data_IF_297618184876
#
_entry.id   IF_297618184876
#
_cell.length_a   1.000
_cell.length_b   1.000
_cell.length_c   1.000
_cell.angle_alpha   90.00
_cell.angle_beta   90.00
_cell.angle_gamma   90.00
#
_symmetry.space_group_name_H-M   'P 1'
#
loop_
_entity.id
_entity.type
_entity.pdbx_description
1 polymer ?
#
# COMPACT_ATOMS: atom_id res chain seq x y z
N UNK A 1 0.34 10.04 -10.26
CA UNK A 1 -0.58 9.82 -9.51
C UNK A 1 -0.27 8.20 -9.07
N UNK A 2 -0.10 7.65 -7.73
CA UNK A 2 0.00 6.44 -7.66
C UNK A 2 -1.61 5.51 -6.97
N UNK A 3 -1.83 4.89 -7.61
CA UNK A 3 -2.72 3.63 -7.88
C UNK A 3 -2.74 2.27 -6.38
N UNK A 4 -3.65 2.04 -6.21
CA UNK A 4 -3.69 0.73 -5.04
C UNK A 4 -4.93 0.31 -4.51
N UNK A 5 -4.59 -0.79 -4.92
CA UNK A 5 -6.14 -2.01 -5.00
C UNK A 5 -5.88 -2.55 -3.68
N UNK A 6 -6.72 -2.97 -2.94
CA UNK A 6 -7.24 -3.77 -1.80
C UNK A 6 -8.01 -4.73 -1.87
N UNK A 7 -8.17 -6.12 -1.85
CA UNK A 7 -8.52 -6.83 -1.49
C UNK A 7 -9.03 -7.43 -0.46
N UNK A 8 -9.87 -6.96 0.45
CA UNK A 8 -9.99 -6.95 2.40
C UNK A 8 -10.73 -8.18 2.33
N UNK A 9 -10.43 -9.18 2.88
CA UNK A 9 -11.16 -9.73 3.90
C UNK A 9 -12.35 -10.70 2.77
N UNK A 10 -12.41 -10.74 1.27
CA UNK A 10 -12.87 -11.49 0.77
C UNK A 10 -12.35 -13.10 0.96
N UNK A 11 -10.75 -13.10 0.91
CA UNK A 11 -10.11 -14.39 1.07
C UNK A 11 -9.73 -14.73 2.15
N UNK A 12 -10.28 -15.75 3.17
CA UNK A 12 -10.52 -15.98 4.35
C UNK A 12 -8.65 -16.30 5.39
N UNK A 13 -7.73 -17.01 4.15
CA UNK A 13 -6.24 -17.63 4.29
C UNK A 13 -6.08 -16.13 4.19
N UNK A 14 -6.73 -15.49 3.33
CA UNK A 14 -5.21 -14.12 3.01
C UNK A 14 -5.88 -12.92 3.11
N UNK A 15 -6.32 -12.37 4.47
CA UNK A 15 -7.46 -11.01 4.73
C UNK A 15 -6.65 -9.86 3.98
N UNK A 16 -5.44 -9.38 3.32
CA UNK A 16 -5.13 -8.61 2.54
C UNK A 16 -4.56 -8.84 1.59
N UNK A 17 -5.32 -8.82 0.44
CA UNK A 17 -4.51 -8.58 -0.98
C UNK A 17 -4.28 -7.15 -1.54
N UNK A 18 -2.84 -7.09 -2.04
CA UNK A 18 -2.36 -5.90 -2.67
C UNK A 18 -2.04 -5.81 -4.38
N UNK A 19 -2.02 -4.80 -4.92
CA UNK A 19 -1.66 -4.08 -5.81
C UNK A 19 -1.29 -3.05 -6.25
N UNK A 20 -0.30 -2.88 -6.05
CA UNK A 20 0.51 -0.90 -6.63
C UNK A 20 0.76 -0.72 -7.27
N UNK A 21 0.91 0.23 -7.71
CA UNK A 21 1.78 1.29 -8.53
C UNK A 21 1.97 2.58 -8.31
N UNK A 22 3.12 2.93 -7.97
CA UNK A 22 3.90 3.98 -7.84
C UNK A 22 4.26 4.91 -8.94
N UNK A 23 3.80 6.18 -9.24
CA UNK A 23 3.88 7.20 -9.58
C UNK A 23 4.54 8.17 -9.28
N UNK A 24 5.97 8.17 -9.59
CA UNK A 24 6.78 9.51 -9.57
C UNK A 24 7.69 9.91 -10.50
N UNK A 25 8.37 11.04 -10.24
CA UNK A 25 9.05 11.79 -10.85
C UNK A 25 10.55 10.02 -11.21
N UNK A 26 10.92 10.30 -12.47
CA UNK A 26 11.87 8.68 -12.70
C UNK A 26 13.69 9.33 -11.88
N UNK A 27 14.01 10.28 -11.88
CA UNK A 27 15.01 10.89 -11.42
C UNK A 27 15.18 10.86 -10.12
N UNK A 28 13.59 10.65 -9.21
CA UNK A 28 14.02 10.37 -7.87
C UNK A 28 13.54 9.32 -7.52
N UNK A 29 15.57 9.22 -6.94
CA UNK A 29 15.96 7.66 -6.18
C UNK A 29 15.07 7.30 -5.59
N UNK A 30 15.28 5.76 -4.98
CA UNK A 30 14.54 4.73 -4.60
C UNK A 30 14.93 3.44 -4.16
N UNK A 31 15.16 2.93 -3.16
CA UNK A 31 15.23 2.03 -2.70
C UNK A 31 14.41 0.39 -2.87
N UNK A 32 15.30 -0.44 -2.85
CA UNK A 32 13.87 -1.47 -3.28
C UNK A 32 13.60 -2.34 -2.02
N UNK A 33 12.58 -3.00 -1.64
CA UNK A 33 12.43 -3.94 -0.60
C UNK A 33 13.24 -4.23 0.34
N UNK A 34 13.35 -3.49 1.27
CA UNK A 34 14.48 -4.02 2.43
C UNK A 34 13.89 -3.97 3.99
N UNK A 35 14.30 -4.90 4.66
CA UNK A 35 13.46 -5.39 6.15
C UNK A 35 14.55 -4.07 7.02
N UNK A 36 13.79 -3.28 7.19
CA UNK A 36 14.20 -2.14 8.23
C UNK A 36 14.72 -2.28 9.49
N UNK A 37 15.29 -1.64 10.49
CA UNK A 37 16.06 -1.79 11.35
C UNK A 37 14.73 -1.15 12.66
N UNK A 38 14.57 -1.62 13.80
CA UNK A 38 14.18 -1.21 14.73
C UNK A 38 13.05 -2.12 14.80
N UNK A 39 11.68 -1.87 16.04
CA UNK A 39 10.59 -2.67 16.36
C UNK A 39 9.39 -2.15 16.35
N UNK A 40 8.45 -2.72 15.87
CA UNK A 40 8.40 -4.11 14.70
C UNK A 40 9.59 -3.49 13.72
N UNK A 41 9.75 -4.55 13.85
CA UNK A 41 10.62 -4.53 12.14
C UNK A 41 9.58 -4.36 10.71
N UNK A 42 9.87 -3.55 9.79
CA UNK A 42 9.52 -3.36 8.76
C UNK A 42 9.79 -3.63 7.00
N UNK A 43 9.21 -4.38 6.45
CA UNK A 43 9.80 -4.65 5.04
C UNK A 43 8.62 -3.50 4.04
N UNK A 44 9.82 -2.66 3.23
CA UNK A 44 9.34 -1.69 2.72
C UNK A 44 10.59 -1.55 1.78
N UNK A 45 10.52 -0.69 0.58
CA UNK A 45 11.15 0.37 0.14
C UNK A 45 11.37 1.70 0.43
N UNK A 46 12.22 2.44 0.09
CA UNK A 46 12.86 3.54 0.85
C UNK A 46 13.09 4.65 -0.42
N UNK A 47 12.15 5.86 -0.18
CA UNK A 47 11.98 6.98 -0.85
C UNK A 47 13.59 7.25 -0.29
N UNK A 48 14.82 7.82 -1.18
CA UNK A 48 15.65 8.01 -0.86
C UNK A 48 15.70 9.68 -0.85
N UNK A 49 15.11 10.42 -0.93
CA UNK A 49 14.77 12.04 -1.17
C UNK A 49 14.63 12.60 0.45
N UNK A 50 13.71 11.76 0.67
CA UNK A 50 12.81 12.19 2.00
C UNK A 50 12.77 11.39 2.95
N UNK A 51 13.51 10.27 2.85
CA UNK A 51 13.54 9.30 4.33
C UNK A 51 12.68 8.74 4.89
N UNK A 52 11.45 8.35 3.48
CA UNK A 52 10.36 7.63 4.35
C UNK A 52 10.06 6.07 3.02
N UNK A 53 8.31 5.97 3.13
CA UNK A 53 8.03 5.10 2.23
C UNK A 53 6.80 5.48 1.79
N UNK A 54 6.56 4.46 0.88
CA UNK A 54 4.92 4.61 -0.20
C UNK A 54 4.48 3.67 0.17
N UNK A 55 5.26 2.59 0.60
CA UNK A 55 4.05 1.26 1.08
C UNK A 55 5.03 0.76 2.01
N UNK A 56 4.51 -0.26 2.84
CA UNK A 56 5.15 -1.33 3.85
C UNK A 56 4.29 -2.46 4.41
N UNK A 57 4.74 -3.25 5.10
CA UNK A 57 4.25 -4.45 5.62
C UNK A 57 5.10 -4.90 6.94
N UNK A 58 4.71 -4.56 8.43
CA UNK A 58 5.15 -4.58 9.38
C UNK A 58 5.23 -6.34 9.76
N UNK A 59 6.26 -6.73 11.25
CA UNK A 59 5.85 -7.79 11.24
C UNK A 59 4.65 -8.49 12.13
N UNK A 60 4.01 -7.38 12.56
CA UNK A 60 2.71 -7.61 13.09
C UNK A 60 1.52 -7.87 12.27
N UNK A 61 1.68 -8.03 11.04
CA UNK A 61 0.82 -8.43 9.49
C UNK A 61 0.03 -6.62 9.58
N UNK A 62 0.34 -5.56 9.80
CA UNK A 62 0.02 -4.44 9.48
C UNK A 62 0.47 -3.70 8.07
N UNK A 63 -0.15 -3.73 7.17
CA UNK A 63 -0.33 -3.23 5.80
C UNK A 63 -0.10 -1.38 5.91
N UNK A 64 0.49 -0.75 5.69
CA UNK A 64 0.67 0.47 5.56
C UNK A 64 0.80 1.26 3.93
N UNK A 65 -0.55 1.79 2.93
CA UNK A 65 -0.03 2.34 2.24
C UNK A 65 -0.28 3.93 2.21
N UNK A 66 0.70 4.34 0.75
CA UNK A 66 0.65 5.70 0.35
C UNK A 66 0.32 6.25 -0.91
N UNK A 67 -1.07 7.09 -1.03
CA UNK A 67 -1.37 7.73 -2.62
C UNK A 67 -1.08 9.34 -2.10
N UNK A 68 -0.65 9.88 -3.25
CA UNK A 68 -0.54 11.75 -3.68
C UNK A 68 -2.09 11.92 -3.44
N UNK A 69 -2.88 12.71 -2.59
CA UNK A 69 -3.95 13.45 -3.15
C UNK A 69 -4.13 14.46 -3.60
N UNK A 70 -5.08 14.22 -4.70
CA UNK A 70 -5.25 15.91 -5.22
C UNK A 70 -6.21 16.54 -4.40
N UNK A 71 -5.93 18.16 -4.21
CA UNK A 71 -6.20 19.10 -3.69
C UNK A 71 -6.31 20.45 -4.21
N UNK A 72 -7.89 21.10 -4.02
CA UNK A 72 -7.99 21.97 -4.38
C UNK A 72 -7.38 23.17 -4.52
N UNK A 73 -6.73 23.66 -3.62
CA UNK A 73 -5.68 24.66 -3.29
C UNK A 73 -4.47 23.84 -2.83
N UNK A 74 -3.08 23.95 -2.97
CA UNK A 74 -1.69 23.61 -2.52
C UNK A 74 -1.65 23.26 -1.56
N UNK A 75 -1.26 22.25 -0.91
CA UNK A 75 -1.11 22.14 0.69
C UNK A 75 0.84 21.85 0.86
N UNK A 76 0.87 23.10 1.56
CA UNK A 76 2.69 23.20 2.03
C UNK A 76 2.48 21.85 3.32
N UNK A 77 3.33 20.80 3.00
CA UNK A 77 3.47 20.17 4.37
C UNK A 77 4.87 20.67 5.23
N UNK A 78 5.06 20.36 6.53
CA UNK A 78 6.09 20.84 7.45
C UNK A 78 6.61 19.24 7.31
N UNK A 79 6.17 18.24 7.35
CA UNK A 79 7.20 17.05 7.32
C UNK A 79 6.39 15.99 6.27
N UNK A 80 7.28 15.02 6.03
CA UNK A 80 7.06 14.42 4.89
C UNK A 80 5.96 12.94 4.93
N UNK A 81 5.20 13.16 4.53
CA UNK A 81 4.17 11.48 3.91
C UNK A 81 4.82 10.52 4.34
N UNK A 82 5.93 10.60 3.66
CA UNK A 82 6.77 8.91 3.75
C UNK A 82 7.38 8.70 5.08
N UNK A 83 7.33 9.54 5.68
CA UNK A 83 7.72 9.56 6.90
C UNK A 83 7.14 8.91 7.59
N UNK A 84 5.97 9.72 7.86
CA UNK A 84 4.66 9.32 8.46
C UNK A 84 4.25 7.79 8.42
N UNK A 85 4.18 7.64 6.93
CA UNK A 85 4.13 6.27 6.69
C UNK A 85 4.75 5.31 7.51
N UNK A 86 6.16 5.51 7.14
CA UNK A 86 7.07 4.71 8.07
C UNK A 86 6.72 5.06 9.49
N UNK A 87 6.34 5.93 10.05
CA UNK A 87 6.02 5.60 11.52
C UNK A 87 4.68 4.86 11.95
N UNK A 88 3.93 5.04 11.01
CA UNK A 88 2.45 4.13 11.12
C UNK A 88 2.97 2.58 10.94
N UNK A 89 3.66 2.36 10.30
CA UNK A 89 4.20 1.06 10.34
C UNK A 89 5.07 0.74 11.71
N UNK A 90 5.31 1.61 12.63
CA UNK A 90 5.98 1.02 14.14
C UNK A 90 4.75 0.60 14.87
N UNK A 91 3.48 0.93 14.39
CA UNK A 91 2.11 0.61 15.29
C UNK A 91 2.12 -1.00 15.33
N UNK A 92 1.57 -1.29 16.32
CA UNK A 92 1.19 -2.50 16.87
C UNK A 92 0.06 -3.57 15.63
N UNK A 93 -1.10 -2.17 15.87
CA UNK A 93 -2.11 -2.53 14.79
C UNK A 93 -2.43 -1.74 13.99
N UNK A 94 -4.03 -1.86 13.12
CA UNK A 94 -4.37 -0.83 12.34
C UNK A 94 -5.02 0.26 13.11
N UNK A 95 -5.47 -0.28 14.21
CA UNK A 95 -6.16 1.04 14.96
C UNK A 95 -5.03 1.29 15.44
N UNK A 96 -4.10 1.50 16.32
CA UNK A 96 -3.05 1.94 16.68
C UNK A 96 -2.23 3.14 15.54
N UNK A 97 -2.10 2.15 14.80
CA UNK A 97 -1.60 3.44 13.60
C UNK A 97 -2.69 4.60 13.33
N UNK A 98 -4.47 4.36 12.94
CA UNK A 98 -5.13 4.91 13.23
C UNK A 98 -5.20 6.33 13.81
N UNK A 99 -4.84 5.66 15.32
CA UNK A 99 -4.59 6.61 17.22
C UNK A 99 -4.04 7.59 16.30
N UNK A 100 -2.47 6.97 16.14
CA UNK A 100 -1.59 7.98 16.19
C UNK A 100 -1.31 8.67 14.35
N UNK A 101 -2.11 8.47 13.60
CA UNK A 101 -2.05 9.44 12.47
C UNK A 101 -2.97 10.63 12.94
N UNK A 102 -4.07 10.22 13.69
CA UNK A 102 -4.86 11.45 13.84
C UNK A 102 -4.15 12.29 15.18
N UNK A 103 -3.18 11.93 15.81
CA UNK A 103 -2.10 12.61 16.98
C UNK A 103 -1.47 13.48 16.00
N UNK A 104 -1.03 12.94 15.08
CA UNK A 104 0.16 13.49 14.07
C UNK A 104 -0.87 14.53 13.20
N UNK A 105 -2.01 14.23 12.53
CA UNK A 105 -2.82 15.71 11.50
C UNK A 105 -3.37 16.42 12.85
N UNK A 106 -3.05 16.17 14.11
CA UNK A 106 -3.53 17.18 15.22
C UNK A 106 -2.15 18.01 15.56
N UNK A 107 -1.05 17.74 14.92
CA UNK A 107 0.15 18.70 15.33
C UNK A 107 0.90 18.99 14.36
N UNK A 108 0.92 18.46 13.00
CA UNK A 108 1.49 18.46 11.80
C UNK A 108 1.02 19.13 10.85
N UNK A 109 1.37 19.69 10.16
CA UNK A 109 1.07 19.73 8.11
C UNK A 109 1.40 18.41 7.13
N UNK A 110 0.63 18.19 6.22
CA UNK A 110 1.43 17.45 5.38
C UNK A 110 0.56 18.01 4.05
N UNK A 111 1.33 17.49 2.65
CA UNK A 111 0.77 17.75 1.57
C UNK A 111 -0.22 16.82 1.62
N UNK A 112 -1.62 17.14 0.43
CA UNK A 112 -2.63 16.32 0.48
C UNK A 112 -2.03 14.87 0.18
N UNK A 113 -2.34 13.52 1.20
CA UNK A 113 -2.59 12.12 1.04
C UNK A 113 -3.75 11.62 1.06
N UNK A 114 -3.61 9.90 0.87
CA UNK A 114 -4.47 9.18 1.49
C UNK A 114 -3.59 8.24 1.55
N UNK A 115 -4.15 6.87 3.24
CA UNK A 115 -3.45 6.51 3.55
C UNK A 115 -4.11 5.37 4.13
N UNK A 116 -3.47 4.31 3.11
CA UNK A 116 -4.51 2.78 4.10
C UNK A 116 -3.50 2.47 5.23
N UNK A 117 -4.44 2.01 5.98
CA UNK A 117 -3.95 1.17 7.37
C UNK A 117 -4.84 -0.49 6.90
N UNK A 118 -3.99 -1.38 6.92
CA UNK A 118 -5.01 -2.67 7.07
C UNK A 118 -4.14 -3.68 8.26
N UNK A 119 -4.69 -4.86 8.83
CA UNK A 119 -4.69 -5.56 9.32
C UNK A 119 -5.61 -6.42 9.06
N UNK A 120 -5.38 -8.45 9.72
CA UNK A 120 -6.61 -8.87 9.90
C UNK A 120 -8.21 -8.63 10.57
N UNK A 121 -7.63 -7.39 11.09
CA UNK A 121 -8.89 -6.97 12.19
C UNK A 121 -9.74 -6.29 11.89
N UNK A 122 -8.94 -5.02 11.39
CA UNK A 122 -9.44 -3.93 10.57
C UNK A 122 -9.01 -2.88 9.80
N UNK A 123 -9.67 -2.45 8.99
CA UNK A 123 -9.09 -1.90 7.63
C UNK A 123 -9.69 -0.44 7.74
N UNK A 124 -8.65 0.60 7.04
CA UNK A 124 -9.01 2.47 7.18
C UNK A 124 -8.35 2.73 5.97
N UNK A 125 -8.72 3.43 5.51
CA UNK A 125 -8.69 4.89 4.42
C UNK A 125 -8.48 6.10 5.28
N UNK A 126 -8.10 6.58 5.66
CA UNK A 126 -7.84 8.28 5.66
C UNK A 126 -7.69 9.00 4.64
N UNK A 127 -8.44 10.00 4.24
CA UNK A 127 -8.49 11.37 3.43
C UNK A 127 -7.87 12.52 3.90
N UNK A 128 -6.81 12.86 3.34
CA UNK A 128 -6.03 13.52 4.37
C UNK A 128 -5.70 15.01 3.37
N UNK A 129 -6.83 15.91 3.49
CA UNK A 129 -6.14 17.19 2.70
C UNK A 129 -6.81 18.45 4.51
N UNK A 130 -7.48 19.75 4.14
CA UNK A 130 -7.40 20.49 4.90
C UNK A 130 -8.26 19.73 6.19
N UNK A 131 -9.26 18.74 5.91
CA UNK A 131 -9.53 17.77 6.79
C UNK A 131 -9.04 16.24 7.06
N UNK A 132 -9.28 15.82 7.65
CA UNK A 132 -9.28 14.36 8.06
C UNK A 132 -10.91 13.64 8.12
N UNK A 133 -10.99 12.95 6.94
CA UNK A 133 -11.93 11.84 6.97
C UNK A 133 -11.43 10.38 7.03
N UNK A 134 -12.19 9.62 7.87
CA UNK A 134 -11.21 8.05 7.91
C UNK A 134 -12.95 7.10 7.57
N UNK A 135 -12.40 6.38 6.60
CA UNK A 135 -13.67 5.23 5.64
C UNK A 135 -12.97 4.00 6.02
N UNK A 136 -13.99 3.35 6.55
CA UNK A 136 -13.52 2.10 6.86
C UNK A 136 -13.45 1.32 5.39
N UNK A 137 -12.72 0.16 5.31
CA UNK A 137 -12.41 -0.69 4.17
C UNK A 137 -13.45 -1.48 3.96
N UNK A 138 -14.42 -1.63 2.74
CA UNK A 138 -15.50 -2.80 2.95
C UNK A 138 -14.64 -4.00 3.04
N UNK A 139 -15.58 -4.89 3.23
CA UNK A 139 -15.18 -6.59 2.71
C UNK A 139 -15.14 -6.22 0.98
N UNK A 140 -13.75 -7.16 0.19
CA UNK A 140 -14.27 -6.84 -1.01
C UNK A 140 -12.84 -5.71 -1.65
N UNK A 141 -13.17 -5.33 -2.88
CA UNK A 141 -12.03 -4.55 -3.83
C UNK A 141 -12.37 -3.55 -2.87
N UNK A 142 -11.59 -2.66 -2.66
CA UNK A 142 -10.84 -1.26 -2.27
C UNK A 142 -10.32 -0.52 -3.47
N UNK A 143 -10.00 0.14 -4.08
CA UNK A 143 -9.11 1.60 -4.97
C UNK A 143 -9.37 2.66 -4.82
N UNK A 144 -8.12 2.77 -4.42
CA UNK A 144 -7.45 4.14 -3.84
C UNK A 144 -6.33 5.21 -4.99
N UNK A 145 -6.72 5.79 -5.53
CA UNK A 145 -5.89 6.73 -6.50
C UNK A 145 -5.53 7.85 -5.92
N UNK A 146 -6.03 9.31 -6.58
CA UNK A 146 -5.76 10.56 -6.09
C UNK A 146 -6.77 11.24 -5.23
N UNK A 147 -7.78 10.59 -5.33
CA UNK A 147 -9.06 10.99 -4.65
C UNK A 147 -9.79 10.24 -3.37
N UNK A 148 -10.82 10.14 -3.05
CA UNK A 148 -11.06 9.37 -2.17
C UNK A 148 -11.39 7.95 -2.89
N UNK A 149 -11.31 7.10 -1.19
CA UNK A 149 -11.52 5.50 -1.69
C UNK A 149 -12.92 5.19 -2.66
N UNK A 150 -12.57 4.56 -3.55
CA UNK A 150 -13.55 3.98 -4.73
C UNK A 150 -14.27 4.93 -5.27
N UNK A 151 -13.43 5.76 -5.73
CA UNK A 151 -14.26 7.03 -6.60
C UNK A 151 -14.86 7.46 -8.16
N UNK A 152 -16.13 7.22 -8.14
CA UNK A 152 -16.48 7.14 -9.36
C UNK A 152 -16.06 8.02 -10.22
N UNK A 153 -15.49 9.14 -10.24
CA UNK A 153 -15.34 9.91 -11.05
C UNK A 153 -13.35 9.93 -11.39
N UNK A 154 -12.81 9.13 -10.34
CA UNK A 154 -11.71 8.62 -10.65
C UNK A 154 -11.73 7.89 -11.82
N UNK A 155 -11.27 8.19 -12.96
CA UNK A 155 -11.19 6.98 -14.56
C UNK A 155 -10.06 6.17 -14.32
N UNK A 156 -9.26 5.83 -13.88
CA UNK A 156 -8.20 5.10 -13.14
C UNK A 156 -8.24 4.28 -12.23
N UNK A 157 -9.39 4.63 -11.34
CA UNK A 157 -9.99 3.51 -10.35
C UNK A 157 -11.00 2.94 -10.78
N UNK A 158 -11.89 3.64 -11.43
CA UNK A 158 -13.03 3.01 -12.41
C UNK A 158 -12.52 1.44 -13.91
N UNK A 159 -11.41 2.39 -14.35
CA UNK A 159 -10.69 1.21 -15.03
C UNK A 159 -10.13 0.28 -13.90
N UNK A 160 -9.54 0.30 -13.53
CA UNK A 160 -8.89 -0.87 -12.27
C UNK A 160 -10.27 -2.12 -11.46
N UNK A 161 -11.27 -0.86 -11.33
CA UNK A 161 -12.53 -1.57 -10.83
C UNK A 161 -12.88 -2.92 -11.92
N UNK A 162 -13.28 -2.38 -12.46
CA UNK A 162 -13.44 -2.80 -14.06
C UNK A 162 -12.83 -3.85 -14.35
N UNK A 163 -11.31 -3.98 -14.33
CA UNK A 163 -10.52 -4.97 -15.00
C UNK A 163 -10.46 -5.69 -13.54
N UNK A 164 -10.43 -5.19 -12.58
CA UNK A 164 -10.22 -6.65 -11.68
C UNK A 164 -11.78 -7.41 -10.86
N UNK A 165 -12.68 -6.55 -11.70
CA UNK A 165 -13.67 -7.47 -11.51
C UNK A 165 -14.29 -8.48 -12.48
N UNK A 166 -13.95 -8.65 -13.51
CA UNK A 166 -14.04 -9.52 -14.81
C UNK A 166 -14.06 -10.76 -13.99
N UNK A 167 -13.42 -11.27 -13.13
CA UNK A 167 -14.13 -12.45 -12.40
C UNK A 167 -13.52 -12.11 -11.20
N UNK A 168 -14.38 -13.42 -10.01
CA UNK A 168 -14.28 -13.15 -8.52
C UNK A 168 -12.87 -13.76 -8.28
N UNK A 169 -12.23 -13.09 -7.56
CA UNK A 169 -10.73 -12.82 -7.04
C UNK A 169 -10.84 -13.68 -5.75
N UNK A 170 -11.28 -15.00 -5.52
CA UNK A 170 -11.54 -15.72 -4.14
C UNK A 170 -10.54 -16.40 -3.79
N UNK A 171 -8.82 -16.31 -4.31
CA UNK A 171 -7.83 -17.04 -4.11
C UNK A 171 -6.95 -15.58 -4.26
N UNK A 172 -5.80 -16.02 -3.14
CA UNK A 172 -4.73 -15.20 -3.23
C UNK A 172 -3.65 -15.45 -4.89
N UNK A 173 -3.42 -16.56 -5.64
CA UNK A 173 -3.01 -17.13 -6.53
C UNK A 173 -3.61 -16.17 -7.90
N UNK A 174 -5.07 -16.33 -7.96
CA UNK A 174 -6.20 -15.99 -8.67
C UNK A 174 -5.78 -14.09 -8.86
N UNK A 175 -6.02 -13.93 -7.39
CA UNK A 175 -5.57 -12.17 -7.48
C UNK A 175 -4.36 -11.91 -8.07
N UNK A 176 -2.99 -12.19 -7.27
CA UNK A 176 -2.07 -11.89 -7.87
C UNK A 176 -1.70 -12.08 -9.57
N UNK A 177 -1.94 -13.42 -10.13
CA UNK A 177 -1.99 -13.79 -11.62
C UNK A 177 -3.14 -12.59 -12.15
N UNK A 178 -4.30 -11.87 -12.02
CA UNK A 178 -4.74 -11.03 -12.75
C UNK A 178 -4.12 -9.68 -11.84
N UNK A 179 -4.09 -9.65 -11.13
CA UNK A 179 -3.75 -7.79 -10.54
C UNK A 179 -2.14 -7.84 -11.43
N UNK A 180 -0.96 -9.02 -11.65
CA UNK A 180 -0.31 -8.52 -12.14
C UNK A 180 -0.42 -7.72 -13.34
N UNK A 181 -1.39 -8.95 -14.24
CA UNK A 181 -1.39 -8.30 -15.75
C UNK A 181 -2.49 -6.95 -15.73
N UNK A 182 -3.35 -6.54 -15.10
CA UNK A 182 -4.06 -5.36 -14.77
C UNK A 182 -3.46 -4.29 -14.76
N UNK A 183 -2.07 -4.35 -13.65
CA UNK A 183 -1.13 -3.27 -13.17
C UNK A 183 0.04 -3.23 -14.44
N UNK A 184 -0.10 -4.08 -15.05
CA UNK A 184 1.19 -3.86 -16.20
C UNK A 184 0.27 -3.54 -17.14
N UNK A 185 -0.83 -3.66 -17.41
CA UNK A 185 -1.78 -2.65 -19.06
C UNK A 185 -0.67 -1.65 -18.94
N UNK A 186 -0.35 -1.86 -20.53
CA UNK A 186 0.63 -0.24 -20.87
C UNK A 186 -1.09 0.64 -21.56
N UNK A 187 -0.27 2.39 -21.32
CA UNK A 187 -1.16 3.27 -21.62
C UNK A 187 -1.69 3.02 -23.50
N UNK A 188 -2.77 3.18 -23.50
CA UNK A 188 -3.75 2.90 -24.67
C UNK A 188 -3.92 4.31 -25.18
N UNK A 189 -3.37 5.18 -25.80
CA UNK A 189 -3.59 6.45 -26.39
C UNK A 189 -3.68 7.92 -25.74
N UNK A 190 -3.38 8.60 -26.19
CA UNK A 190 -3.42 10.13 -25.23
C UNK A 190 -5.03 10.33 -24.30
N UNK A 191 -4.58 11.20 -23.15
CA UNK A 191 -5.76 11.33 -22.39
C UNK A 191 -6.55 10.09 -22.18
N UNK A 192 -6.56 9.08 -22.25
CA UNK A 192 -7.50 7.71 -21.32
C UNK A 192 -6.62 7.81 -20.63
N UNK A 193 -7.46 6.62 -19.31
CA UNK A 193 -7.37 6.25 -18.21
C UNK A 193 -6.34 5.17 -18.59
N UNK A 194 -5.00 5.07 -17.62
CA UNK A 194 -3.95 3.58 -17.83
C UNK A 194 -3.45 3.16 -16.64
N UNK A 195 -3.18 2.38 -17.04
CA UNK A 195 -2.72 1.30 -15.37
C UNK A 195 -1.19 1.32 -15.29
N UNK A 196 -0.27 1.60 -16.19
CA UNK A 196 1.26 2.34 -16.36
C UNK A 196 0.64 3.49 -16.82
N UNK A 197 1.50 4.75 -16.13
CA UNK A 197 1.98 5.94 -16.17
C UNK A 197 3.27 6.17 -17.16
N UNK A 198 3.20 6.92 -18.39
CA UNK A 198 4.42 7.39 -18.99
C UNK A 198 4.26 8.97 -19.76
N UNK A 199 4.72 9.94 -18.47
CA UNK A 199 4.36 11.08 -18.86
C UNK A 199 5.73 12.05 -19.11
N UNK A 200 6.81 11.63 -19.84
CA UNK A 200 8.09 12.76 -19.39
C UNK A 200 9.03 11.90 -18.95
N UNK A 201 9.21 13.19 -17.59
CA UNK A 201 9.67 13.12 -16.48
C UNK A 201 9.00 11.81 -15.02
N UNK A 202 7.73 11.93 -15.63
CA UNK A 202 6.89 11.61 -14.43
C UNK A 202 6.54 10.03 -15.10
N UNK A 203 6.73 8.99 -14.16
CA UNK A 203 6.06 7.57 -14.81
C UNK A 203 5.82 6.90 -13.43
N UNK A 204 5.48 5.46 -13.85
CA UNK A 204 4.84 4.33 -13.08
C UNK A 204 6.50 3.82 -12.54
N UNK A 205 7.11 4.08 -11.98
CA UNK A 205 8.65 4.00 -11.19
C UNK A 205 9.00 2.36 -10.49
N UNK A 206 7.62 1.95 -10.05
CA UNK A 206 7.87 0.54 -9.69
C UNK A 206 6.22 0.08 -9.28
N UNK A 207 6.24 -1.37 -9.37
CA UNK A 207 4.80 -1.95 -9.08
C UNK A 207 5.21 -2.82 -7.78
N UNK A 208 3.89 -2.99 -6.54
CA UNK A 208 4.56 -4.44 -5.97
C UNK A 208 2.37 -5.14 -5.18
N UNK A 209 2.84 -6.26 -5.38
CA UNK A 209 1.87 -7.54 -5.27
C UNK A 209 2.23 -8.25 -3.78
N UNK A 210 1.50 -8.18 -3.02
CA UNK A 210 1.35 -8.85 -2.11
C UNK A 210 -0.14 -9.53 -1.72
N UNK A 211 0.13 -10.82 -1.23
CA UNK A 211 -0.60 -11.44 -0.54
C UNK A 211 -0.05 -11.71 1.45
N UNK A 212 -1.17 -11.35 2.17
CA UNK A 212 -0.77 -11.15 3.70
C UNK A 212 -1.60 -12.64 4.46
N UNK A 213 -1.17 -13.48 4.48
CA UNK A 213 -1.90 -14.92 4.89
C UNK A 213 -2.15 -14.49 5.86
N UNK A 214 -3.02 -15.36 6.82
CA UNK A 214 -3.19 -15.61 8.10
C UNK A 214 -1.93 -16.45 8.54
N UNK A 215 -1.40 -17.58 8.29
CA UNK A 215 -0.06 -18.09 8.69
C UNK A 215 1.12 -17.73 7.69
N UNK A 216 2.04 -17.05 8.28
CA UNK A 216 3.37 -16.66 7.67
C UNK A 216 4.08 -17.10 6.25
N UNK A 217 4.05 -18.35 6.56
CA UNK A 217 4.40 -19.26 5.10
C UNK A 217 3.21 -18.99 3.73
N UNK A 218 2.38 -18.22 4.18
CA UNK A 218 1.32 -18.54 3.08
C UNK A 218 1.48 -16.48 2.42
N UNK A 219 2.56 -16.15 3.13
CA UNK A 219 2.61 -14.28 2.85
C UNK A 219 3.10 -14.61 1.37
N UNK A 220 3.07 -13.43 0.41
CA UNK A 220 4.09 -13.15 -1.08
C UNK A 220 3.96 -11.58 -0.87
N UNK A 221 5.19 -11.34 -1.25
CA UNK A 221 5.44 -9.97 -1.58
C UNK A 221 6.55 -10.34 -3.19
N UNK A 222 5.89 -9.40 -4.12
CA UNK A 222 6.55 -9.40 -5.30
C UNK A 222 6.94 -7.99 -5.70
N UNK A 223 7.67 -7.38 -6.05
CA UNK A 223 8.17 -5.73 -6.55
C UNK A 223 8.80 -5.78 -7.94
N UNK A 224 8.45 -5.23 -8.69
CA UNK A 224 9.20 -4.40 -9.36
C UNK A 224 9.86 -3.33 -9.78
N UNK A 225 11.07 -3.32 -10.25
CA UNK A 225 11.88 -2.08 -10.39
C UNK A 225 11.72 -0.95 -11.38
N UNK A 226 10.98 -0.73 -11.79
CA UNK A 226 10.28 -0.16 -12.97
C UNK A 226 9.14 -0.36 -13.20
N UNK A 227 8.68 -0.22 -14.50
CA UNK A 227 7.16 0.07 -15.37
C UNK A 227 6.76 -1.31 -15.71
N UNK A 228 5.83 -1.99 -14.62
CA UNK A 228 5.62 -3.90 -14.32
C UNK A 228 5.35 -4.60 -15.74
N UNK A 229 4.82 -3.53 -16.69
CA UNK A 229 4.99 -3.87 -18.08
C UNK A 229 6.36 -4.17 -19.15
N UNK A 230 7.39 -3.23 -18.35
CA UNK A 230 9.05 -3.47 -19.08
C UNK A 230 9.45 -4.35 -18.00
N UNK A 231 9.21 -4.54 -16.61
CA UNK A 231 9.99 -4.76 -15.32
C UNK A 231 9.75 -6.05 -14.91
N UNK A 232 10.38 -6.96 -14.57
CA UNK A 232 9.55 -8.57 -14.55
C UNK A 232 9.41 -8.14 -13.02
N UNK A 233 8.65 -8.93 -12.16
CA UNK A 233 8.67 -8.91 -10.44
C UNK A 233 9.09 -9.78 -9.91
N UNK A 234 10.29 -9.48 -9.15
CA UNK A 234 10.86 -10.14 -8.22
C UNK A 234 10.56 -10.85 -6.82
N UNK A 235 10.89 -11.87 -6.25
CA UNK A 235 10.24 -12.31 -4.97
C UNK A 235 10.71 -11.86 -3.80
N UNK A 236 10.19 -11.23 -3.31
CA UNK A 236 10.74 -10.78 -1.55
C UNK A 236 9.83 -11.47 -0.64
N UNK A 237 9.42 -12.03 -1.06
CA UNK A 237 8.40 -13.63 0.27
C UNK A 237 9.26 -13.73 1.00
N UNK A 238 10.48 -14.38 0.52
CA UNK A 238 11.51 -14.89 2.04
C UNK A 238 11.32 -13.85 3.31
N UNK A 239 12.03 -12.55 3.03
CA UNK A 239 11.72 -11.44 3.93
C UNK A 239 10.79 -11.32 4.23
N UNK A 240 9.64 -10.99 3.96
CA UNK A 240 8.02 -10.95 4.56
C UNK A 240 7.64 -12.35 5.84
N UNK A 241 8.15 -13.69 5.15
CA UNK A 241 7.80 -14.58 5.83
C UNK A 241 8.79 -14.58 7.09
N UNK A 242 10.06 -13.98 6.74
CA UNK A 242 11.16 -14.11 8.08
C UNK A 242 10.20 -12.91 9.40
N UNK A 243 10.02 -11.50 9.14
CA UNK A 243 9.81 -10.76 9.67
C UNK A 243 8.14 -11.20 9.92
N UNK A 244 7.02 -12.20 9.75
CA UNK A 244 5.95 -12.20 10.03
C UNK A 244 5.97 -13.37 11.40
N UNK A 245 6.86 -14.22 10.85
CA UNK A 245 7.27 -15.58 11.58
C UNK A 245 8.05 -15.27 13.36
N UNK A 246 8.48 -14.03 12.81
CA UNK A 246 9.12 -13.50 13.66
C UNK A 246 8.41 -12.34 14.96
N UNK A 247 7.69 -11.91 14.59
CA UNK A 247 6.26 -11.02 15.12
C UNK A 247 5.66 -12.00 15.66
N UNK A 248 4.82 -13.67 15.26
CA UNK A 248 4.22 -14.45 15.60
C UNK A 248 4.88 -14.77 16.99
N UNK A 249 6.17 -15.37 16.81
CA UNK A 249 6.50 -16.26 17.90
C UNK A 249 6.91 -15.01 19.10
N UNK A 250 7.12 -13.55 18.75
CA UNK A 250 6.72 -12.34 19.99
C UNK A 250 5.53 -12.36 20.39
N UNK A 251 4.48 -12.33 19.63
CA UNK A 251 3.24 -12.84 19.98
C UNK A 251 2.96 -13.48 21.18
N UNK A 252 3.14 -14.88 20.43
CA UNK A 252 2.81 -15.83 21.71
C UNK A 252 3.85 -16.13 22.80
N UNK A 253 4.88 -15.64 22.84
CA UNK A 253 5.56 -15.59 24.09
C UNK A 253 4.83 -14.68 25.16
N UNK A 254 4.65 -13.07 24.22
CA UNK A 254 4.16 -12.25 25.42
C UNK A 254 2.68 -12.48 25.64
N UNK A 255 2.21 -13.47 25.36
CA UNK A 255 0.63 -14.13 25.87
C UNK A 255 0.79 -15.08 26.71
N UNK A 256 2.26 -16.18 26.94
CA UNK A 256 2.42 -17.02 27.87
C UNK A 256 2.84 -16.81 29.23
N UNK A 257 3.38 -15.42 28.77
CA UNK A 257 4.35 -14.15 30.42
C UNK A 257 2.67 -13.86 30.80
N UNK A 258 2.09 -13.11 30.13
CA UNK A 258 0.72 -12.13 31.23
C UNK A 258 -0.22 -13.35 31.29
N UNK A 259 -0.14 -14.85 31.32
CA UNK A 259 -0.95 -15.65 31.69
C UNK A 259 -0.93 -16.05 32.91
#
# INVERSE_FOLDING_TARGET
MCLLAVQYRLVPESPILVAANREEYVDRPSQTPSIQSGKPRVLCGIDQKAGGTWLGVNQNGLFVGLTNRATATPLFGQRSRGQLAMDLLRCTSSRRALEKAHAEFAKNRYEGCNIILADAKAGFAIHADERQEVVELQEGLNIIGARNLNDPDDGRVQLARRLLTLQTLDSPVKFLAVASKVFARSPVGQGRPSMVIRNGDYATVSSTLIALGVKPRDAIYQFSSGAPDESKYEDYSPMLRDILSRGLREARTKAKVGS
#
